data_IF_194279622063
#
_entry.id   IF_194279622063
#
_cell.length_a   1.000
_cell.length_b   1.000
_cell.length_c   1.000
_cell.angle_alpha   90.00
_cell.angle_beta   90.00
_cell.angle_gamma   90.00
#
_symmetry.space_group_name_H-M   'P 1'
#
loop_
_entity.id
_entity.type
_entity.pdbx_description
1 polymer ?
#
# COMPACT_ATOMS: atom_id res chain seq x y z
N UNK A 1 -9.68 -57.98 54.20
CA UNK A 1 -9.07 -59.72 53.93
C UNK A 1 -9.25 -60.10 52.12
N UNK A 2 -8.60 -60.03 51.84
CA UNK A 2 -8.49 -60.39 50.07
C UNK A 2 -9.08 -59.85 49.02
N UNK A 3 -8.47 -59.15 48.38
CA UNK A 3 -7.76 -59.61 47.09
C UNK A 3 -8.09 -60.16 46.04
N UNK A 4 -8.28 -60.14 45.19
CA UNK A 4 -7.46 -60.43 43.48
C UNK A 4 -7.95 -59.76 42.23
N UNK A 5 -7.08 -59.01 42.09
CA UNK A 5 -5.76 -58.91 41.06
C UNK A 5 -6.19 -59.22 39.27
N UNK A 6 -5.79 -57.96 39.11
CA UNK A 6 -4.69 -57.50 37.63
C UNK A 6 -5.31 -58.32 36.42
N UNK A 7 -4.99 -57.57 35.22
CA UNK A 7 -3.37 -57.39 34.62
C UNK A 7 -3.45 -56.21 34.24
N UNK A 8 -2.33 -55.24 34.66
CA UNK A 8 -1.10 -55.76 33.61
C UNK A 8 -0.87 -55.60 32.44
N UNK A 9 0.20 -55.41 31.45
CA UNK A 9 0.88 -54.23 31.12
C UNK A 9 1.41 -54.15 30.10
N UNK A 10 2.31 -52.92 29.31
CA UNK A 10 3.21 -53.28 28.76
C UNK A 10 2.36 -52.69 27.14
N UNK A 11 3.19 -51.44 26.01
CA UNK A 11 4.35 -50.92 26.02
C UNK A 11 4.69 -50.03 25.31
N UNK A 12 5.05 -49.06 25.62
CA UNK A 12 5.64 -47.92 24.85
C UNK A 12 6.54 -48.14 24.71
N UNK A 13 7.43 -47.94 23.18
CA UNK A 13 8.90 -48.36 22.75
C UNK A 13 8.88 -47.01 21.37
N UNK A 14 9.55 -46.39 22.05
CA UNK A 14 9.73 -45.07 21.18
C UNK A 14 10.89 -45.36 19.44
N UNK A 15 10.20 -44.42 18.78
CA UNK A 15 10.85 -44.52 17.21
C UNK A 15 11.14 -43.08 17.45
N UNK A 16 12.50 -42.58 17.38
CA UNK A 16 12.96 -41.35 16.72
C UNK A 16 12.28 -40.48 15.24
N UNK A 17 11.79 -39.42 16.03
CA UNK A 17 12.14 -37.79 14.83
C UNK A 17 13.28 -38.17 14.01
N UNK A 18 12.89 -38.47 12.58
CA UNK A 18 13.48 -37.85 11.65
C UNK A 18 12.83 -36.27 10.83
N UNK A 19 13.91 -35.52 11.39
CA UNK A 19 13.54 -34.31 10.66
C UNK A 19 13.69 -34.28 9.35
N UNK A 20 12.69 -34.25 8.23
CA UNK A 20 13.00 -34.11 6.93
C UNK A 20 12.73 -32.97 6.44
N UNK A 21 13.39 -31.99 6.44
CA UNK A 21 13.76 -30.81 5.91
C UNK A 21 13.42 -30.62 4.57
N UNK A 22 11.88 -30.32 4.02
CA UNK A 22 11.69 -29.92 2.55
C UNK A 22 11.96 -28.59 1.61
N UNK A 23 13.08 -28.97 1.33
CA UNK A 23 13.14 -27.90 0.22
C UNK A 23 12.37 -27.35 -0.67
N UNK A 24 12.08 -26.14 -0.46
CA UNK A 24 11.84 -25.24 -1.38
C UNK A 24 12.23 -25.35 -2.93
N UNK A 25 11.56 -25.96 -3.52
CA UNK A 25 12.31 -25.60 -5.13
C UNK A 25 11.24 -24.28 -5.43
N UNK A 26 12.31 -23.17 -5.04
CA UNK A 26 12.31 -21.54 -5.86
C UNK A 26 12.32 -21.92 -7.22
N UNK A 27 11.57 -21.90 -8.04
CA UNK A 27 11.51 -21.77 -9.47
C UNK A 27 12.22 -20.13 -9.71
N UNK A 28 13.65 -20.05 -10.13
CA UNK A 28 14.32 -18.62 -10.48
C UNK A 28 14.30 -18.54 -11.35
N UNK A 29 13.33 -17.24 -11.78
CA UNK A 29 13.17 -16.72 -12.97
C UNK A 29 14.47 -15.84 -13.31
N UNK A 30 15.34 -16.26 -14.40
CA UNK A 30 15.98 -15.65 -15.21
C UNK A 30 16.22 -14.17 -15.53
N UNK A 31 16.34 -13.10 -14.60
CA UNK A 31 16.17 -11.87 -15.27
C UNK A 31 17.09 -11.53 -15.38
N UNK A 32 17.84 -11.59 -16.85
CA UNK A 32 18.92 -11.31 -17.62
C UNK A 32 19.79 -9.60 -16.80
N UNK A 33 20.92 -9.86 -16.05
CA UNK A 33 21.52 -8.49 -16.01
C UNK A 33 21.64 -7.81 -17.14
N UNK A 34 21.52 -6.69 -17.17
CA UNK A 34 21.81 -5.42 -18.54
C UNK A 34 23.10 -5.19 -18.04
N UNK A 35 23.83 -5.52 -18.98
CA UNK A 35 26.16 -5.20 -18.81
C UNK A 35 25.77 -3.91 -19.43
N UNK A 36 26.41 -2.88 -18.32
CA UNK A 36 26.20 -1.55 -18.70
C UNK A 36 28.03 -2.30 -18.87
N UNK A 37 28.81 -1.99 -20.41
CA UNK A 37 30.05 -1.80 -20.62
C UNK A 37 30.98 -0.65 -20.37
N UNK A 38 31.75 -0.89 -19.04
CA UNK A 38 33.09 0.18 -19.01
C UNK A 38 33.70 0.68 -20.00
N UNK A 39 33.61 1.77 -20.59
CA UNK A 39 34.56 2.19 -21.84
C UNK A 39 35.60 3.03 -20.60
N UNK A 40 36.66 2.67 -21.31
CA UNK A 40 37.58 3.20 -20.31
C UNK A 40 38.04 4.72 -20.84
N UNK A 41 38.63 5.57 -19.74
CA UNK A 41 38.97 6.98 -19.54
C UNK A 41 39.89 7.29 -20.62
N UNK A 42 39.77 8.18 -21.59
CA UNK A 42 40.41 9.14 -22.46
C UNK A 42 39.95 10.60 -22.12
N UNK A 43 41.16 11.33 -22.12
CA UNK A 43 41.70 12.64 -21.13
C UNK A 43 40.85 14.13 -22.51
N UNK A 44 40.93 14.91 -21.92
CA UNK A 44 41.04 16.16 -23.02
C UNK A 44 39.69 16.93 -22.93
N UNK A 45 39.48 18.26 -22.56
CA UNK A 45 38.10 19.11 -21.87
C UNK A 45 37.20 19.79 -23.04
N UNK A 46 35.96 19.68 -22.92
CA UNK A 46 35.24 20.47 -23.61
C UNK A 46 34.44 21.04 -22.77
N UNK A 47 34.07 22.82 -22.78
CA UNK A 47 33.11 23.82 -22.48
C UNK A 47 31.83 23.27 -23.53
N UNK A 48 30.67 22.52 -22.75
CA UNK A 48 29.46 22.86 -23.35
C UNK A 48 28.36 22.83 -22.37
N UNK A 49 27.89 24.14 -22.77
CA UNK A 49 26.58 24.30 -21.68
C UNK A 49 25.63 23.46 -22.09
N UNK A 50 25.03 22.40 -21.15
CA UNK A 50 23.41 21.60 -20.96
C UNK A 50 22.85 22.64 -21.06
N UNK A 51 21.67 22.34 -21.84
CA UNK A 51 20.60 22.86 -21.24
C UNK A 51 19.99 22.34 -20.52
N UNK A 52 19.57 23.49 -19.20
CA UNK A 52 18.84 23.33 -18.03
C UNK A 52 17.83 22.14 -18.36
N UNK A 53 18.01 20.87 -18.02
CA UNK A 53 16.88 19.71 -17.63
C UNK A 53 15.86 20.82 -16.48
N UNK A 54 15.09 21.11 -16.80
CA UNK A 54 13.72 21.44 -15.64
C UNK A 54 14.12 20.40 -14.56
N UNK A 55 14.18 20.30 -13.47
CA UNK A 55 14.17 19.43 -12.68
C UNK A 55 14.10 20.60 -10.97
N UNK A 56 12.41 20.29 -10.51
CA UNK A 56 11.49 21.41 -9.50
C UNK A 56 12.01 20.76 -8.32
N UNK A 57 13.26 20.13 -8.31
CA UNK A 57 13.90 19.89 -6.88
C UNK A 57 15.22 19.80 -7.01
N UNK A 58 16.35 21.16 -6.90
CA UNK A 58 17.31 21.10 -6.40
C UNK A 58 17.11 20.81 -5.06
N UNK A 59 18.36 19.75 -4.36
CA UNK A 59 18.80 20.08 -3.16
C UNK A 59 19.52 21.20 -2.95
N UNK A 60 19.82 21.77 -2.21
CA UNK A 60 20.67 22.51 -1.71
C UNK A 60 21.77 22.05 -2.53
N UNK A 61 23.14 23.31 -2.93
CA UNK A 61 24.20 23.13 -3.81
C UNK A 61 25.10 22.02 -2.95
N UNK A 62 25.69 21.04 -3.54
CA UNK A 62 25.97 20.12 -2.26
C UNK A 62 26.77 20.53 -1.53
N UNK A 63 27.88 21.35 -1.50
CA UNK A 63 28.68 22.07 -0.37
C UNK A 63 28.30 23.45 -0.50
N UNK A 64 28.22 24.17 0.88
CA UNK A 64 28.32 25.81 1.05
C UNK A 64 30.38 26.00 0.90
N UNK A 65 30.45 26.66 0.57
CA UNK A 65 31.95 26.83 0.40
C UNK A 65 32.61 27.21 1.26
N UNK A 66 34.10 26.57 1.71
CA UNK A 66 34.41 26.77 2.84
C UNK A 66 35.83 28.24 2.56
N UNK A 67 35.07 29.19 4.06
CA UNK A 67 36.05 30.02 3.75
C UNK A 67 37.09 30.53 3.73
N UNK A 68 37.68 31.04 3.23
CA UNK A 68 39.03 31.30 2.87
C UNK A 68 39.91 31.00 3.60
N UNK A 69 39.95 31.25 5.33
CA UNK A 69 40.73 31.30 6.31
C UNK A 69 40.81 30.05 6.87
N UNK A 70 39.64 29.24 6.35
CA UNK A 70 39.64 27.65 6.92
C UNK A 70 40.20 26.80 5.73
N UNK A 71 40.48 27.45 4.41
CA UNK A 71 40.83 26.22 3.06
C UNK A 71 42.02 25.59 3.63
N UNK A 72 42.90 26.71 4.00
CA UNK A 72 44.19 26.00 4.21
C UNK A 72 44.62 25.62 5.20
N UNK A 73 43.69 25.22 6.70
CA UNK A 73 44.30 24.32 7.43
C UNK A 73 44.37 22.86 7.33
N UNK A 74 45.13 22.31 7.37
CA UNK A 74 45.48 20.47 8.07
C UNK A 74 44.43 20.45 8.94
N UNK A 75 44.19 19.25 8.42
CA UNK A 75 43.05 17.84 9.23
C UNK A 75 42.83 18.46 10.87
N UNK A 76 44.44 18.08 11.74
CA UNK A 76 43.99 18.69 13.36
C UNK A 76 43.86 19.81 13.54
N UNK A 77 44.18 20.99 12.44
CA UNK A 77 43.85 22.75 12.90
C UNK A 77 42.01 22.27 12.85
N UNK A 78 41.78 21.64 11.52
CA UNK A 78 40.22 21.95 11.52
C UNK A 78 39.30 21.54 12.17
N UNK A 79 39.93 20.03 13.69
CA UNK A 79 39.03 19.35 14.57
C UNK A 79 39.12 20.04 15.48
N UNK A 80 40.45 21.48 15.82
CA UNK A 80 40.49 21.96 16.86
C UNK A 80 39.19 23.20 16.21
N UNK A 81 39.19 23.65 15.35
CA UNK A 81 38.48 24.87 14.93
C UNK A 81 36.89 24.29 14.87
N UNK A 82 36.64 23.10 15.00
CA UNK A 82 35.30 22.17 15.41
C UNK A 82 35.08 22.18 16.80
N UNK A 83 36.08 21.99 17.53
CA UNK A 83 35.74 21.46 18.86
C UNK A 83 35.67 22.88 19.08
N UNK A 84 36.32 24.14 19.48
CA UNK A 84 36.37 25.06 20.02
C UNK A 84 35.18 26.02 19.58
N UNK A 85 34.68 25.05 18.72
CA UNK A 85 33.48 26.92 17.74
C UNK A 85 33.90 27.66 17.19
N UNK A 86 35.24 27.77 16.77
CA UNK A 86 35.81 28.73 16.36
C UNK A 86 35.57 29.82 14.59
N UNK A 87 34.49 30.57 15.12
CA UNK A 87 34.11 31.06 14.31
C UNK A 87 32.49 31.44 14.39
N UNK A 88 31.22 31.65 13.17
CA UNK A 88 30.24 31.33 13.18
C UNK A 88 30.04 29.98 12.47
N UNK A 89 28.58 29.69 12.95
CA UNK A 89 28.44 28.05 12.79
C UNK A 89 28.17 27.51 11.21
N UNK A 90 27.98 28.68 10.64
CA UNK A 90 27.68 28.40 9.39
C UNK A 90 29.37 28.59 8.11
N UNK A 91 29.99 29.39 9.03
CA UNK A 91 31.84 29.12 8.73
C UNK A 91 32.70 27.87 9.13
N UNK A 92 32.06 27.26 10.35
CA UNK A 92 32.63 25.88 10.51
C UNK A 92 32.29 25.04 9.83
N UNK A 93 31.01 24.63 9.81
CA UNK A 93 29.93 23.79 9.09
C UNK A 93 30.38 22.60 7.98
N UNK A 94 31.18 23.58 6.90
CA UNK A 94 31.20 23.06 5.75
C UNK A 94 32.95 22.10 5.96
N UNK A 95 33.50 21.97 7.22
CA UNK A 95 34.90 21.44 7.66
C UNK A 95 33.74 20.28 7.82
N UNK A 96 32.81 20.12 8.70
CA UNK A 96 32.30 18.35 8.55
C UNK A 96 32.21 17.83 7.52
N UNK A 97 31.71 18.69 6.59
CA UNK A 97 31.54 17.25 5.29
C UNK A 97 33.25 17.54 4.63
N UNK A 98 33.91 17.96 4.65
CA UNK A 98 35.72 18.03 4.33
C UNK A 98 35.74 16.59 4.87
N UNK A 99 35.57 17.11 6.75
CA UNK A 99 36.79 15.91 6.93
C UNK A 99 35.85 14.40 7.17
N UNK A 100 34.30 14.52 6.81
CA UNK A 100 33.59 13.40 6.15
C UNK A 100 34.39 12.57 5.12
N UNK A 101 34.35 13.60 3.84
CA UNK A 101 35.24 13.14 2.31
C UNK A 101 36.47 12.91 2.95
N UNK A 102 37.31 13.06 4.31
CA UNK A 102 38.90 12.62 4.37
C UNK A 102 38.82 11.18 5.42
N UNK A 103 37.65 11.10 5.25
CA UNK A 103 37.16 9.70 5.59
C UNK A 103 36.95 10.01 7.46
N UNK A 104 36.79 10.53 8.14
CA UNK A 104 36.04 10.73 9.31
C UNK A 104 34.46 10.18 9.19
N UNK A 105 33.90 9.60 9.97
CA UNK A 105 32.88 8.99 10.60
C UNK A 105 31.81 10.10 11.55
N UNK A 106 30.50 9.98 11.33
CA UNK A 106 29.80 11.02 12.27
C UNK A 106 30.16 10.82 13.93
N UNK A 107 30.32 9.33 14.21
CA UNK A 107 30.86 8.92 15.79
C UNK A 107 32.60 9.54 15.78
N UNK A 108 33.28 9.18 14.63
CA UNK A 108 34.91 9.97 15.40
C UNK A 108 34.96 11.24 15.99
N UNK A 109 33.97 12.12 14.55
CA UNK A 109 33.77 13.26 14.60
C UNK A 109 33.23 14.05 15.65
N UNK A 110 32.26 13.23 16.52
CA UNK A 110 31.55 13.57 18.05
C UNK A 110 32.41 13.35 18.76
N UNK A 111 33.61 12.40 18.55
CA UNK A 111 34.32 11.78 19.66
C UNK A 111 35.27 12.71 19.73
N UNK A 112 36.14 13.42 18.99
CA UNK A 112 37.35 14.64 18.63
C UNK A 112 36.63 15.67 18.94
N UNK A 113 35.04 16.18 18.58
CA UNK A 113 34.75 17.56 18.62
C UNK A 113 33.75 17.96 19.55
N UNK A 114 32.98 16.63 20.16
CA UNK A 114 31.83 16.86 20.70
C UNK A 114 30.69 17.39 20.19
N UNK A 115 30.70 17.81 18.62
CA UNK A 115 29.37 17.85 18.23
C UNK A 115 28.97 16.35 17.96
N UNK A 116 27.64 16.66 18.26
CA UNK A 116 26.05 15.16 17.88
C UNK A 116 26.53 14.77 16.48
N UNK A 117 26.22 13.69 15.92
CA UNK A 117 25.82 13.52 14.84
C UNK A 117 25.01 14.14 14.39
N UNK A 118 24.00 14.07 15.06
CA UNK A 118 22.57 15.21 15.03
C UNK A 118 22.95 16.58 14.65
N UNK A 119 23.85 16.94 15.21
CA UNK A 119 24.09 18.59 14.79
C UNK A 119 24.82 18.74 14.06
N UNK A 120 26.22 18.13 13.83
CA UNK A 120 26.74 18.01 12.68
C UNK A 120 26.06 17.96 11.41
N UNK A 121 24.41 16.84 11.27
CA UNK A 121 23.95 17.18 10.26
C UNK A 121 22.62 18.70 9.63
N UNK A 122 22.49 19.22 11.18
CA UNK A 122 21.67 20.14 11.10
C UNK A 122 22.86 20.94 10.29
N UNK A 123 23.98 21.55 10.92
CA UNK A 123 24.97 22.56 11.07
C UNK A 123 25.29 22.53 9.28
N UNK A 124 25.48 21.58 9.07
CA UNK A 124 26.21 21.49 7.70
C UNK A 124 24.96 21.21 6.27
N UNK A 125 23.41 21.12 7.09
CA UNK A 125 22.01 21.26 5.74
C UNK A 125 22.20 22.96 6.44
N UNK A 126 21.93 23.35 7.38
CA UNK A 126 21.39 24.23 7.30
C UNK A 126 22.43 25.71 6.83
N UNK A 127 23.86 25.13 6.93
CA UNK A 127 24.81 26.30 6.02
C UNK A 127 24.39 26.40 4.80
N UNK A 128 23.91 25.18 4.02
CA UNK A 128 23.59 24.77 2.88
C UNK A 128 22.63 25.67 2.34
N UNK A 129 21.33 25.51 3.03
CA UNK A 129 20.27 26.49 3.11
C UNK A 129 20.68 28.18 3.15
N UNK A 130 21.38 28.55 4.33
CA UNK A 130 21.66 29.71 4.58
C UNK A 130 22.64 30.21 2.98
N UNK A 131 23.30 29.44 2.37
CA UNK A 131 24.27 29.83 1.21
C UNK A 131 23.30 29.89 -0.16
N UNK A 132 22.40 29.15 0.15
CA UNK A 132 20.83 29.28 -0.62
C UNK A 132 20.23 30.69 -0.56
N UNK A 133 20.13 30.99 0.52
CA UNK A 133 19.24 32.85 0.88
C UNK A 133 20.32 33.52 0.38
N UNK A 134 21.88 33.30 0.37
CA UNK A 134 22.85 34.72 -0.39
C UNK A 134 22.61 34.36 -2.05
N UNK A 135 22.61 33.01 -2.24
CA UNK A 135 22.23 33.19 -3.51
C UNK A 135 21.49 33.70 -4.25
N UNK A 136 20.20 33.45 -3.59
CA UNK A 136 18.93 34.25 -3.84
C UNK A 136 18.35 35.35 -3.37
N UNK A 137 19.68 36.78 -3.04
CA UNK A 137 19.21 37.64 -2.88
C UNK A 137 18.50 38.14 -1.71
N UNK A 138 18.45 37.52 -0.54
CA UNK A 138 18.39 37.57 0.94
C UNK A 138 18.98 39.09 1.60
N UNK A 139 18.39 39.85 2.13
CA UNK A 139 18.40 41.20 2.57
C UNK A 139 19.83 40.63 3.32
N UNK A 140 20.94 41.32 3.56
CA UNK A 140 21.67 41.16 5.14
C UNK A 140 21.44 41.06 5.83
N UNK A 141 20.65 42.01 6.52
CA UNK A 141 20.15 42.19 7.52
C UNK A 141 19.49 41.09 8.51
N UNK A 142 18.19 40.58 7.34
CA UNK A 142 17.34 39.70 8.07
C UNK A 142 18.25 38.52 7.53
N UNK A 143 19.87 38.03 6.79
CA UNK A 143 20.68 37.34 7.12
C UNK A 143 21.13 37.16 8.14
N UNK A 144 21.51 38.03 8.93
CA UNK A 144 22.39 38.36 10.46
C UNK A 144 21.79 38.17 11.09
N UNK A 145 20.40 37.73 11.60
CA UNK A 145 19.41 36.97 12.38
C UNK A 145 19.48 35.80 12.71
N UNK A 146 20.27 34.70 11.62
CA UNK A 146 20.35 33.47 11.64
C UNK A 146 22.30 33.27 11.74
N UNK A 147 22.83 33.96 12.39
CA UNK A 147 23.86 34.17 12.54
C UNK A 147 24.36 33.40 14.36
N UNK A 148 23.51 33.90 14.97
CA UNK A 148 23.28 33.38 16.22
C UNK A 148 22.25 31.74 16.07
N UNK A 149 22.46 30.73 16.30
CA UNK A 149 21.74 29.62 16.36
C UNK A 149 20.58 29.86 15.72
N UNK A 150 20.53 30.29 14.64
CA UNK A 150 20.02 30.34 13.20
C UNK A 150 19.73 28.70 12.76
N UNK A 151 20.84 27.69 13.17
CA UNK A 151 20.84 26.97 12.00
C UNK A 151 19.43 26.03 12.46
N UNK A 152 18.85 25.64 13.97
CA UNK A 152 17.83 24.90 13.83
C UNK A 152 16.48 25.72 13.58
N UNK A 153 16.46 27.05 12.64
CA UNK A 153 15.49 27.40 11.84
C UNK A 153 15.70 26.86 10.50
N UNK A 154 16.49 27.46 10.12
CA UNK A 154 17.41 26.80 8.32
C UNK A 154 17.06 25.56 8.41
N UNK A 155 17.49 24.62 9.28
CA UNK A 155 17.27 23.61 8.65
C UNK A 155 15.80 22.84 8.61
N UNK A 156 14.87 23.51 9.67
CA UNK A 156 13.23 23.13 9.37
C UNK A 156 12.56 23.52 7.83
N UNK A 157 13.24 24.51 7.35
CA UNK A 157 13.06 24.65 5.50
C UNK A 157 13.63 24.08 5.03
N UNK A 158 14.80 23.30 4.50
CA UNK A 158 15.68 21.97 4.03
C UNK A 158 15.12 22.09 2.87
N UNK A 159 13.36 21.33 2.96
CA UNK A 159 13.03 21.06 1.85
C UNK A 159 12.59 22.05 0.76
N UNK A 160 11.97 22.67 1.49
CA UNK A 160 11.60 24.44 -0.05
C UNK A 160 12.65 24.43 -0.89
N UNK A 161 12.26 25.22 -2.33
CA UNK A 161 12.89 25.36 -3.17
C UNK A 161 13.49 26.54 -2.50
N UNK A 162 14.73 27.02 -3.58
CA UNK A 162 15.27 28.05 -3.35
C UNK A 162 14.02 29.83 -2.91
N UNK A 163 13.39 29.65 -3.74
CA UNK A 163 12.16 30.91 -3.63
C UNK A 163 11.79 30.43 -2.49
N UNK A 164 10.88 29.44 -2.53
CA UNK A 164 10.30 29.41 -1.13
C UNK A 164 11.17 29.75 0.29
N UNK A 165 12.59 29.24 0.30
CA UNK A 165 12.92 29.77 1.48
C UNK A 165 13.46 30.75 1.55
N UNK A 166 13.75 31.68 0.52
CA UNK A 166 13.47 33.57 0.69
C UNK A 166 12.43 33.44 1.38
N UNK A 167 11.24 33.32 0.81
CA UNK A 167 9.92 33.97 1.77
C UNK A 167 9.60 33.11 3.02
N UNK A 168 10.14 32.18 3.25
CA UNK A 168 10.04 31.63 4.90
C UNK A 168 11.02 32.05 5.69
N UNK A 169 12.15 32.24 5.25
CA UNK A 169 12.73 32.80 5.78
C UNK A 169 12.75 34.49 6.07
N UNK A 170 12.26 35.27 5.21
CA UNK A 170 11.64 36.61 5.82
C UNK A 170 10.32 36.19 6.89
N UNK A 171 9.69 35.35 6.69
CA UNK A 171 8.57 35.14 7.65
C UNK A 171 8.99 34.95 8.81
N UNK A 172 9.94 33.84 8.65
CA UNK A 172 10.66 33.09 9.74
C UNK A 172 11.21 34.65 11.24
N UNK A 173 11.66 35.40 10.50
CA UNK A 173 12.42 36.31 11.41
C UNK A 173 11.90 37.73 10.94
N UNK A 174 10.71 37.96 11.09
CA UNK A 174 9.64 38.94 11.15
C UNK A 174 9.00 38.92 11.90
N UNK A 175 8.26 37.15 12.48
CA UNK A 175 7.18 37.05 12.86
C UNK A 175 7.67 35.71 14.25
N UNK A 176 9.02 36.30 14.45
CA UNK A 176 10.08 35.66 15.61
C UNK A 176 9.87 33.83 15.80
N UNK A 177 9.33 33.09 14.81
CA UNK A 177 8.92 31.80 14.79
C UNK A 177 10.07 31.14 15.10
N UNK A 178 9.54 30.13 16.13
CA UNK A 178 10.37 29.13 16.74
C UNK A 178 10.65 27.99 15.93
N UNK A 179 11.75 27.15 16.03
CA UNK A 179 12.08 25.85 14.79
C UNK A 179 10.69 25.11 14.96
N UNK A 180 9.86 24.70 15.86
CA UNK A 180 8.54 23.96 15.59
C UNK A 180 7.44 24.63 14.68
N UNK A 181 7.55 25.85 14.98
CA UNK A 181 7.02 26.90 13.57
C UNK A 181 7.34 26.49 12.43
N UNK A 182 8.70 27.13 12.49
CA UNK A 182 9.50 26.47 11.05
C UNK A 182 9.35 25.66 10.23
N UNK A 183 8.93 24.32 10.89
CA UNK A 183 8.88 23.22 11.07
C UNK A 183 7.54 23.02 10.26
N UNK A 184 6.04 23.45 11.04
CA UNK A 184 5.07 23.87 10.52
C UNK A 184 4.41 24.58 9.19
N UNK A 185 5.29 25.64 9.35
CA UNK A 185 5.60 26.74 7.98
C UNK A 185 6.40 25.94 6.58
N UNK A 186 7.06 25.45 6.97
CA UNK A 186 7.53 24.60 5.80
C UNK A 186 6.99 23.10 5.35
N UNK A 187 6.42 22.47 6.31
CA UNK A 187 5.44 21.30 5.72
C UNK A 187 3.82 22.19 5.28
N UNK A 188 3.50 22.95 5.81
CA UNK A 188 2.42 23.69 5.07
C UNK A 188 2.67 24.18 4.09
N UNK A 189 3.84 25.35 3.29
CA UNK A 189 4.12 26.00 1.94
C UNK A 189 4.46 24.72 1.42
N UNK A 190 4.68 23.64 1.63
CA UNK A 190 5.07 22.35 1.01
C UNK A 190 3.70 21.10 0.65
N UNK A 191 2.37 21.04 1.43
CA UNK A 191 1.19 20.76 1.16
C UNK A 191 0.59 21.67 0.48
N UNK A 192 0.54 22.92 0.30
CA UNK A 192 -0.67 24.02 -0.39
C UNK A 192 -0.60 23.72 -1.55
N UNK A 193 0.40 23.12 -2.62
CA UNK A 193 0.07 22.65 -4.40
C UNK A 193 -1.04 21.72 -4.15
N UNK A 194 -0.59 20.73 -3.52
CA UNK A 194 -1.56 19.49 -3.64
C UNK A 194 -2.76 19.35 -2.98
N UNK A 195 -2.92 20.25 -2.37
CA UNK A 195 -4.50 20.81 -1.90
C UNK A 195 -5.40 22.05 -2.66
N UNK A 196 -5.11 21.74 -4.26
CA UNK A 196 -6.02 22.46 -5.27
C UNK A 196 -7.38 21.73 -5.17
N UNK A 197 -8.32 22.20 -5.02
CA UNK A 197 -9.81 21.49 -5.14
C UNK A 197 -10.16 21.78 -3.66
N UNK A 198 -9.39 21.86 -2.64
CA UNK A 198 -9.81 22.06 -0.84
C UNK A 198 -10.92 23.37 -1.29
N UNK A 199 -11.98 23.01 -0.48
CA UNK A 199 -12.83 24.60 -0.20
C UNK A 199 -11.77 25.79 0.39
N UNK A 200 -12.16 26.75 -0.03
CA UNK A 200 -11.31 28.14 0.99
C UNK A 200 -9.99 27.93 -0.03
N UNK A 201 -9.62 27.05 -1.13
CA UNK A 201 -7.72 27.14 -1.70
C UNK A 201 -7.75 28.25 -2.07
N UNK A 202 -8.54 28.86 -3.17
CA UNK A 202 -8.25 30.39 -4.12
C UNK A 202 -8.47 31.42 -3.12
N UNK A 203 -8.55 30.89 -1.89
CA UNK A 203 -8.78 32.54 -0.88
C UNK A 203 -7.71 32.94 -0.42
N UNK A 204 -6.38 31.86 -0.41
CA UNK A 204 -5.25 31.79 0.23
C UNK A 204 -4.19 32.17 -0.78
N UNK A 205 -2.89 33.06 -1.11
CA UNK A 205 -1.82 33.00 -1.79
C UNK A 205 -0.40 31.95 -1.66
N UNK A 206 -0.40 31.11 -2.94
CA UNK A 206 0.73 30.28 -2.38
C UNK A 206 1.63 30.93 -1.99
N UNK A 207 2.21 32.16 -2.81
CA UNK A 207 3.74 32.75 -2.56
C UNK A 207 3.66 33.40 -1.57
N UNK A 208 2.95 33.64 -0.39
CA UNK A 208 2.53 34.49 0.86
C UNK A 208 2.63 32.85 1.64
N UNK A 209 3.65 32.93 2.63
CA UNK A 209 4.05 31.80 3.69
C UNK A 209 3.02 31.78 4.78
N UNK A 210 2.83 33.12 5.31
CA UNK A 210 2.21 33.12 6.37
C UNK A 210 0.29 32.62 5.94
N UNK A 211 -0.45 33.03 4.64
CA UNK A 211 -1.29 32.46 3.91
C UNK A 211 -1.07 30.65 3.72
N UNK A 212 0.19 30.27 3.73
CA UNK A 212 0.08 28.79 3.26
C UNK A 212 -0.33 28.42 4.86
N UNK A 213 0.56 28.56 5.59
CA UNK A 213 0.16 28.29 7.04
C UNK A 213 -1.35 28.44 7.38
N UNK A 214 -2.11 29.68 7.33
CA UNK A 214 -3.17 29.87 7.72
C UNK A 214 -4.42 28.75 7.17
N UNK A 215 -3.66 28.20 5.24
CA UNK A 215 -4.55 27.44 5.03
C UNK A 215 -4.40 26.40 5.62
N UNK A 216 -3.26 26.05 5.90
CA UNK A 216 -3.12 24.32 7.21
C UNK A 216 -4.16 24.43 8.18
N UNK A 217 -3.81 25.55 9.04
CA UNK A 217 -4.79 25.65 10.36
C UNK A 217 -6.61 25.90 9.93
N UNK A 218 -6.96 26.40 8.71
CA UNK A 218 -8.05 26.68 7.87
C UNK A 218 -9.01 25.69 8.04
N UNK A 219 -8.00 24.35 7.62
CA UNK A 219 -7.95 23.02 7.04
C UNK A 219 -8.72 22.26 8.42
N UNK A 220 -7.30 22.88 9.18
CA UNK A 220 -7.75 21.78 10.62
C UNK A 220 -9.26 21.95 11.26
N UNK A 221 -9.05 23.49 11.41
CA UNK A 221 -10.62 23.80 12.13
C UNK A 221 -11.69 22.95 11.23
N UNK A 222 -11.83 22.55 10.16
CA UNK A 222 -12.98 21.77 9.38
C UNK A 222 -12.72 20.35 9.61
N UNK A 223 -12.17 20.06 10.37
CA UNK A 223 -11.70 18.51 10.32
C UNK A 223 -11.96 18.35 11.72
N UNK A 224 -12.51 19.36 12.96
CA UNK A 224 -12.87 19.51 13.98
C UNK A 224 -14.49 19.59 14.22
N UNK A 225 -15.23 18.95 13.36
CA UNK A 225 -16.90 18.95 13.57
C UNK A 225 -17.65 18.75 15.05
N UNK A 226 -16.79 17.89 15.79
CA UNK A 226 -17.43 17.73 16.52
C UNK A 226 -16.90 18.35 18.07
N UNK A 227 -15.92 19.29 18.09
CA UNK A 227 -15.82 20.28 18.88
C UNK A 227 -15.25 21.92 18.24
N UNK A 228 -16.21 22.70 19.12
CA UNK A 228 -16.18 24.22 18.62
C UNK A 228 -15.21 24.92 18.79
N UNK A 229 -14.48 24.61 20.23
CA UNK A 229 -13.77 25.28 20.99
C UNK A 229 -12.53 25.28 20.10
N UNK A 230 -12.06 23.40 19.40
CA UNK A 230 -10.81 23.24 18.67
C UNK A 230 -11.29 23.76 17.14
N UNK A 231 -12.14 23.86 17.00
CA UNK A 231 -12.42 24.40 15.22
C UNK A 231 -11.81 26.09 15.51
N UNK A 232 -12.55 26.62 17.12
CA UNK A 232 -12.33 28.09 17.10
C UNK A 232 -11.04 28.23 17.11
N UNK A 233 -10.21 27.65 18.21
CA UNK A 233 -8.90 28.01 18.42
C UNK A 233 -8.24 27.82 17.12
N UNK A 234 -8.87 27.01 16.16
CA UNK A 234 -7.45 26.63 14.91
C UNK A 234 -7.94 27.77 14.26
N UNK A 235 -9.29 28.03 13.67
CA UNK A 235 -9.51 29.52 13.17
C UNK A 235 -8.87 30.62 13.46
N UNK A 236 -8.76 31.28 15.23
CA UNK A 236 -7.91 32.28 15.43
C UNK A 236 -6.48 32.02 15.16
N UNK A 237 -6.00 30.68 15.49
CA UNK A 237 -4.44 30.77 15.18
C UNK A 237 -4.20 30.75 13.42
N UNK A 238 -5.31 30.46 12.68
CA UNK A 238 -4.84 31.04 10.71
C UNK A 238 -5.04 32.40 10.58
N UNK A 239 -5.75 32.93 11.84
CA UNK A 239 -6.02 34.34 11.76
C UNK A 239 -4.84 35.30 11.65
N UNK A 240 -4.21 34.92 13.07
CA UNK A 240 -2.64 34.97 13.80
C UNK A 240 -1.75 35.16 12.65
N UNK A 241 -1.69 34.09 11.82
CA UNK A 241 -0.53 33.96 10.49
C UNK A 241 -1.17 34.34 9.73
N UNK A 242 -2.58 34.51 8.75
CA UNK A 242 -3.03 34.91 7.31
C UNK A 242 -2.28 36.43 7.14
N UNK A 243 -1.71 36.76 6.16
CA UNK A 243 -1.30 38.08 5.85
C UNK A 243 -2.26 38.87 4.52
N UNK A 244 -2.36 38.12 3.87
CA UNK A 244 -3.60 38.61 2.77
C UNK A 244 -5.09 38.83 3.28
N UNK A 245 -5.63 39.69 2.91
CA UNK A 245 -7.06 40.16 3.02
C UNK A 245 -8.12 39.05 2.67
N UNK A 246 -7.58 38.40 1.58
CA UNK A 246 -8.51 37.78 1.06
C UNK A 246 -8.65 36.49 2.22
N UNK A 247 -7.62 35.52 2.37
CA UNK A 247 -7.64 35.11 3.49
C UNK A 247 -8.33 35.19 4.75
N UNK A 248 -7.90 36.54 5.09
CA UNK A 248 -8.44 36.67 6.67
C UNK A 248 -10.16 37.28 6.85
N UNK A 249 -10.63 37.50 5.74
CA UNK A 249 -11.57 37.35 4.87
C UNK A 249 -12.73 36.92 5.32
N UNK A 250 -11.92 35.65 4.69
CA UNK A 250 -12.83 33.99 4.76
C UNK A 250 -12.36 33.61 6.11
N UNK A 251 -11.19 34.06 6.72
CA UNK A 251 -11.45 33.11 8.34
C UNK A 251 -12.49 33.70 8.96
N UNK A 252 -12.47 35.32 9.18
CA UNK A 252 -13.31 35.79 9.80
C UNK A 252 -14.98 35.23 9.26
N UNK A 253 -15.13 35.28 8.08
CA UNK A 253 -16.49 34.90 7.74
C UNK A 253 -16.91 33.36 8.02
N UNK A 254 -16.12 32.51 8.59
CA UNK A 254 -16.08 31.66 9.02
C UNK A 254 -16.02 31.28 10.46
N UNK A 255 -15.86 32.27 10.98
CA UNK A 255 -15.52 32.61 12.61
C UNK A 255 -17.12 33.19 12.55
N UNK A 256 -17.73 33.68 12.05
CA UNK A 256 -18.67 34.64 12.40
C UNK A 256 -19.70 33.50 11.96
N UNK A 257 -19.96 32.65 11.49
CA UNK A 257 -20.41 31.73 11.31
C UNK A 257 -21.20 30.80 12.11
N UNK A 258 -22.53 31.33 12.70
CA UNK A 258 -22.91 30.74 14.10
C UNK A 258 -23.02 29.21 13.79
N UNK A 259 -22.90 28.80 15.35
CA UNK A 259 -22.84 26.87 15.16
C UNK A 259 -24.04 26.44 15.36
N UNK A 260 -24.79 27.04 15.59
CA UNK A 260 -26.58 27.05 15.43
C UNK A 260 -27.01 26.85 13.85
N UNK A 261 -26.43 27.46 12.97
CA UNK A 261 -26.85 26.76 11.47
C UNK A 261 -25.90 25.48 11.87
N UNK A 262 -26.51 24.19 11.92
CA UNK A 262 -26.55 22.98 11.35
C UNK A 262 -25.68 23.03 10.16
N UNK A 263 -24.30 22.53 10.72
CA UNK A 263 -23.56 22.06 9.67
C UNK A 263 -23.72 20.81 8.66
N UNK A 264 -24.90 20.78 8.60
CA UNK A 264 -25.84 20.00 7.72
C UNK A 264 -26.06 20.56 6.49
N UNK A 265 -26.38 22.11 6.33
CA UNK A 265 -26.96 23.08 5.63
C UNK A 265 -26.57 23.99 4.74
N UNK A 266 -24.72 23.87 4.75
CA UNK A 266 -23.69 24.42 4.01
C UNK A 266 -22.58 23.27 3.36
N UNK A 267 -23.60 22.32 3.19
CA UNK A 267 -23.28 20.89 2.25
C UNK A 267 -23.82 21.88 0.88
N UNK A 268 -22.88 21.69 -0.49
CA UNK A 268 -23.65 21.83 -1.62
C UNK A 268 -25.50 20.90 -1.49
N UNK A 269 -26.22 21.56 -1.16
CA UNK A 269 -27.85 20.93 -1.60
C UNK A 269 -27.98 20.07 -2.62
N UNK A 270 -27.75 18.62 -2.26
CA UNK A 270 -28.02 18.22 -3.38
C UNK A 270 -26.75 17.01 -4.15
N UNK A 271 -25.98 16.91 -3.52
CA UNK A 271 -24.53 16.59 -4.02
C UNK A 271 -24.80 15.09 -2.80
N UNK A 272 -25.53 14.25 -3.17
CA UNK A 272 -25.45 12.69 -2.87
C UNK A 272 -23.86 12.67 -3.08
N UNK A 273 -23.21 12.30 -1.85
CA UNK A 273 -21.80 12.10 -1.49
C UNK A 273 -21.88 10.46 -2.24
N UNK A 274 -21.33 10.14 -3.33
CA UNK A 274 -21.48 8.70 -3.99
C UNK A 274 -20.48 7.81 -2.63
N UNK A 275 -19.99 7.21 -2.07
CA UNK A 275 -18.86 6.42 -1.51
C UNK A 275 -18.33 5.90 -2.75
N UNK A 276 -16.84 6.75 -2.47
CA UNK A 276 -15.97 6.43 -3.35
C UNK A 276 -14.80 4.90 -2.19
N UNK A 277 -15.17 3.73 -2.60
CA UNK A 277 -14.27 2.68 -1.96
C UNK A 277 -12.75 2.29 -3.06
N UNK A 278 -11.88 2.27 -2.50
CA UNK A 278 -11.04 1.32 -2.84
C UNK A 278 -10.89 -0.06 -2.37
N UNK A 279 -11.21 -0.89 -3.78
CA UNK A 279 -11.13 -2.52 -3.36
C UNK A 279 -9.73 -2.71 -3.03
N UNK A 280 -9.47 -3.61 -2.00
CA UNK A 280 -8.00 -3.97 -1.26
C UNK A 280 -8.46 -5.23 -1.96
N UNK A 281 -7.17 -5.80 -2.23
CA UNK A 281 -6.44 -7.26 -2.90
C UNK A 281 -7.17 -8.12 -2.05
N UNK A 282 -6.93 -7.97 -0.41
CA UNK A 282 -7.91 -9.01 0.17
C UNK A 282 -9.53 -8.69 0.52
N UNK A 283 -10.07 -7.46 0.14
CA UNK A 283 -11.50 -7.76 0.20
C UNK A 283 -12.22 -8.46 -0.72
N UNK A 284 -11.57 -9.20 -1.97
CA UNK A 284 -12.53 -10.13 -2.86
C UNK A 284 -12.57 -11.41 -2.27
N UNK A 285 -12.72 -11.53 -0.58
CA UNK A 285 -12.54 -12.41 -0.02
C UNK A 285 -11.22 -13.07 0.46
N UNK A 286 -10.98 -14.24 1.54
CA UNK A 286 -9.48 -14.23 1.97
C UNK A 286 -9.03 -15.39 0.66
N UNK A 287 -9.58 -15.41 -0.78
CA UNK A 287 -8.80 -16.18 -1.60
C UNK A 287 -8.95 -14.73 -2.36
N UNK A 288 -7.20 -14.87 -2.69
CA UNK A 288 -6.31 -13.90 -3.57
C UNK A 288 -7.16 -13.98 -5.21
N UNK A 289 -7.86 -15.25 -5.42
CA UNK A 289 -8.58 -15.01 -6.90
C UNK A 289 -10.08 -15.99 -6.55
N UNK A 290 -11.05 -15.36 -7.44
CA UNK A 290 -12.27 -16.10 -7.50
C UNK A 290 -12.79 -16.64 -8.89
N UNK A 291 -13.52 -17.46 -8.94
CA UNK A 291 -13.56 -18.29 -10.25
C UNK A 291 -15.34 -17.98 -10.16
N UNK A 292 -15.95 -17.35 -11.61
CA UNK A 292 -17.11 -17.33 -11.70
C UNK A 292 -17.62 -18.41 -13.10
N UNK A 293 -18.47 -19.09 -12.33
CA UNK A 293 -18.58 -20.75 -13.65
C UNK A 293 -20.12 -21.15 -13.34
N UNK A 294 -20.81 -21.05 -14.33
CA UNK A 294 -22.12 -21.41 -15.33
C UNK A 294 -22.79 -22.71 -14.52
N UNK A 295 -23.69 -22.63 -13.49
CA UNK A 295 -24.43 -23.70 -13.05
C UNK A 295 -25.60 -24.34 -13.91
N UNK A 296 -25.64 -25.43 -13.95
CA UNK A 296 -26.59 -26.51 -14.70
C UNK A 296 -27.33 -27.18 -13.21
N UNK A 297 -28.64 -27.43 -13.53
CA UNK A 297 -29.66 -28.55 -12.76
C UNK A 297 -29.36 -29.44 -12.94
N UNK A 298 -28.95 -31.32 -12.03
CA UNK A 298 -29.07 -32.00 -12.91
C UNK A 298 -29.83 -32.80 -13.24
N UNK A 299 -31.30 -32.12 -12.73
CA UNK A 299 -32.84 -32.79 -13.39
C UNK A 299 -32.79 -32.17 -14.67
N UNK A 300 -32.31 -30.97 -15.08
CA UNK A 300 -32.45 -30.78 -16.56
C UNK A 300 -32.07 -31.50 -17.61
N UNK A 301 -30.83 -32.32 -17.50
CA UNK A 301 -30.68 -33.40 -18.34
C UNK A 301 -29.36 -32.51 -19.18
N UNK A 302 -28.68 -33.50 -19.83
CA UNK A 302 -27.47 -33.79 -20.70
C UNK A 302 -27.44 -32.22 -21.44
N UNK A 303 -28.34 -32.11 -22.40
CA UNK A 303 -28.58 -31.02 -23.23
C UNK A 303 -28.21 -29.55 -22.98
N UNK A 304 -29.12 -29.56 -21.53
CA UNK A 304 -28.32 -27.84 -20.44
C UNK A 304 -27.10 -28.18 -20.49
N UNK A 305 -26.69 -29.25 -19.98
CA UNK A 305 -25.16 -29.71 -19.66
C UNK A 305 -23.71 -28.88 -20.79
N UNK A 306 -24.96 -29.59 -21.91
CA UNK A 306 -23.61 -28.92 -22.92
C UNK A 306 -23.98 -27.51 -23.74
N UNK A 307 -25.15 -27.36 -23.16
CA UNK A 307 -25.43 -25.71 -23.62
C UNK A 307 -25.24 -24.85 -22.87
N UNK A 308 -24.35 -24.99 -21.84
CA UNK A 308 -23.76 -23.90 -20.81
C UNK A 308 -22.39 -23.00 -21.57
N UNK A 309 -22.44 -21.86 -21.41
CA UNK A 309 -21.13 -21.42 -21.82
C UNK A 309 -19.80 -21.94 -21.99
N UNK A 310 -19.00 -22.11 -23.01
CA UNK A 310 -18.04 -22.70 -22.92
C UNK A 310 -16.56 -22.07 -22.77
N UNK A 311 -16.74 -20.66 -22.77
CA UNK A 311 -15.36 -19.60 -22.42
C UNK A 311 -16.19 -18.74 -21.44
N UNK A 312 -15.84 -18.37 -20.42
CA UNK A 312 -16.03 -17.26 -19.35
C UNK A 312 -14.10 -16.92 -19.39
N UNK A 313 -14.11 -15.72 -19.27
CA UNK A 313 -13.12 -14.74 -19.59
C UNK A 313 -13.34 -13.25 -18.50
N UNK A 314 -12.49 -13.20 -17.78
CA UNK A 314 -12.27 -12.03 -16.83
C UNK A 314 -11.46 -11.14 -17.65
N UNK A 315 -11.97 -10.45 -17.64
CA UNK A 315 -11.59 -8.95 -18.41
C UNK A 315 -11.50 -7.17 -17.71
N UNK A 316 -10.23 -6.60 -18.02
CA UNK A 316 -9.99 -4.97 -17.47
C UNK A 316 -9.62 -5.47 -16.19
N UNK A 317 -9.38 -4.36 -15.32
CA UNK A 317 -8.99 -4.77 -13.66
C UNK A 317 -9.39 -4.46 -12.75
N UNK A 318 -10.50 -4.70 -13.08
CA UNK A 318 -12.04 -5.41 -12.14
C UNK A 318 -12.36 -6.56 -12.03
N UNK A 319 -11.54 -7.84 -13.24
CA UNK A 319 -12.10 -8.76 -13.35
C UNK A 319 -13.34 -9.45 -14.07
N UNK A 320 -13.73 -8.41 -14.72
CA UNK A 320 -15.49 -8.52 -14.92
C UNK A 320 -15.83 -9.97 -16.05
N UNK A 321 -16.36 -10.50 -15.41
CA UNK A 321 -16.30 -12.12 -16.02
C UNK A 321 -17.41 -11.83 -17.56
N UNK A 322 -17.31 -11.84 -18.71
CA UNK A 322 -18.02 -11.85 -19.82
C UNK A 322 -17.58 -13.54 -20.36
N UNK A 323 -19.04 -14.10 -20.82
CA UNK A 323 -19.55 -15.14 -21.58
C UNK A 323 -19.75 -14.96 -23.05
N UNK A 324 -19.41 -16.51 -23.47
CA UNK A 324 -19.75 -16.51 -25.29
C UNK A 324 -20.97 -16.08 -25.17
N UNK A 325 -21.95 -16.65 -24.29
CA UNK A 325 -23.34 -16.61 -23.93
C UNK A 325 -23.93 -15.98 -23.12
N UNK A 326 -25.10 -15.58 -23.23
CA UNK A 326 -26.27 -15.43 -22.16
C UNK A 326 -26.44 -16.79 -21.09
N UNK A 327 -26.49 -16.70 -19.80
CA UNK A 327 -27.15 -17.79 -19.02
C UNK A 327 -27.43 -17.34 -17.70
N UNK A 328 -28.41 -18.20 -17.06
CA UNK A 328 -29.62 -17.85 -16.02
C UNK A 328 -28.76 -17.97 -14.81
N UNK A 329 -27.78 -19.16 -14.56
CA UNK A 329 -27.38 -19.84 -12.61
C UNK A 329 -26.69 -19.19 -13.13
N UNK A 330 -25.60 -18.70 -12.29
CA UNK A 330 -23.95 -18.87 -12.00
C UNK A 330 -23.47 -18.67 -10.36
N UNK A 331 -22.12 -19.47 -10.39
CA UNK A 331 -21.87 -19.21 -9.04
C UNK A 331 -20.18 -19.16 -9.10
N UNK A 332 -20.17 -17.99 -7.90
CA UNK A 332 -18.98 -17.31 -7.65
C UNK A 332 -18.04 -18.67 -6.49
N UNK A 333 -16.87 -19.39 -6.96
CA UNK A 333 -16.21 -20.26 -6.12
C UNK A 333 -15.01 -19.16 -5.73
N UNK A 334 -14.28 -19.17 -4.90
CA UNK A 334 -12.66 -19.69 -4.22
C UNK A 334 -12.01 -19.94 -5.38
N UNK A 335 -11.21 -19.30 -6.11
CA UNK A 335 -10.40 -19.90 -6.48
C UNK A 335 -9.07 -20.92 -6.56
N UNK A 336 -9.31 -21.88 -5.92
CA UNK A 336 -8.80 -23.08 -5.50
C UNK A 336 -8.02 -23.57 -6.59
N UNK A 337 -6.82 -24.29 -6.51
CA UNK A 337 -5.76 -24.96 -7.19
C UNK A 337 -6.87 -25.39 -8.21
N UNK A 338 -7.80 -26.44 -8.04
CA UNK A 338 -8.49 -27.21 -9.44
C UNK A 338 -9.47 -26.64 -10.15
N UNK A 339 -9.97 -25.04 -9.99
CA UNK A 339 -10.54 -24.46 -10.57
C UNK A 339 -9.95 -23.49 -10.99
N UNK A 340 -8.42 -22.76 -10.54
CA UNK A 340 -7.69 -21.61 -10.82
C UNK A 340 -7.11 -21.80 -12.23
N UNK A 341 -8.01 -21.43 -13.39
CA UNK A 341 -7.32 -22.01 -14.78
C UNK A 341 -8.39 -22.65 -15.82
N UNK A 342 -9.99 -23.22 -14.79
CA UNK A 342 -10.34 -24.06 -15.91
C UNK A 342 -10.94 -23.19 -16.97
N UNK A 343 -11.00 -23.57 -18.38
CA UNK A 343 -11.06 -22.62 -19.62
C UNK A 343 -13.10 -22.76 -19.99
N UNK A 344 -13.24 -24.16 -19.70
CA UNK A 344 -14.61 -24.70 -19.94
C UNK A 344 -15.05 -25.48 -19.03
N UNK A 345 -15.28 -24.54 -17.62
CA UNK A 345 -15.88 -25.28 -16.56
C UNK A 345 -17.39 -25.05 -16.69
N UNK A 346 -18.20 -26.61 -16.08
CA UNK A 346 -19.46 -26.29 -15.24
C UNK A 346 -19.88 -26.78 -14.09
N UNK A 347 -20.59 -26.10 -13.49
CA UNK A 347 -20.99 -26.55 -12.43
C UNK A 347 -22.62 -27.15 -12.12
N UNK A 348 -22.94 -28.78 -12.29
CA UNK A 348 -23.92 -29.04 -11.96
C UNK A 348 -24.29 -29.44 -10.46
N UNK A 349 -25.70 -28.56 -10.21
CA UNK A 349 -26.02 -28.74 -8.64
C UNK A 349 -27.12 -30.25 -9.04
N UNK A 350 -26.79 -30.78 -7.50
CA UNK A 350 -27.44 -32.01 -7.49
C UNK A 350 -28.14 -31.71 -6.01
N UNK A 351 -29.17 -32.18 -5.84
CA UNK A 351 -30.00 -32.08 -4.49
C UNK A 351 -29.43 -33.16 -3.82
N UNK A 352 -29.20 -34.25 -3.75
CA UNK A 352 -28.06 -35.15 -3.62
C UNK A 352 -27.26 -36.18 -4.23
N UNK A 353 -25.72 -36.10 -3.11
CA UNK A 353 -24.95 -36.95 -2.49
C UNK A 353 -25.04 -38.44 -3.02
N UNK A 354 -25.70 -38.75 -3.43
CA UNK A 354 -26.27 -39.76 -4.29
C UNK A 354 -25.38 -39.94 -5.14
N UNK A 355 -25.61 -39.42 -6.13
CA UNK A 355 -24.93 -38.69 -7.63
C UNK A 355 -23.61 -39.44 -7.44
N UNK A 356 -22.85 -39.40 -6.23
CA UNK A 356 -21.30 -39.14 -6.32
C UNK A 356 -20.85 -40.93 -6.63
N UNK A 357 -19.60 -41.47 -6.65
CA UNK A 357 -19.73 -43.42 -6.48
C UNK A 357 -18.76 -43.97 -5.81
N UNK A 358 -18.97 -43.21 -4.46
CA UNK A 358 -18.62 -43.36 -2.92
C UNK A 358 -19.51 -43.20 -2.02
N UNK A 359 -19.84 -44.40 -1.25
CA UNK A 359 -20.56 -44.69 -0.14
C UNK A 359 -20.01 -43.25 0.86
N UNK A 360 -20.81 -42.29 1.36
CA UNK A 360 -20.58 -41.40 1.93
C UNK A 360 -21.33 -42.15 3.49
N UNK A 361 -21.09 -41.70 4.64
CA UNK A 361 -21.68 -42.02 6.09
C UNK A 361 -23.03 -41.80 5.66
N UNK A 362 -24.41 -42.68 6.31
CA UNK A 362 -25.43 -42.62 6.25
C UNK A 362 -26.75 -41.33 6.32
N UNK A 363 -25.47 -39.86 7.15
CA UNK A 363 -25.79 -38.87 7.47
C UNK A 363 -25.74 -38.41 6.14
N UNK A 364 -24.78 -38.18 5.58
CA UNK A 364 -24.47 -37.65 4.50
C UNK A 364 -25.05 -37.87 2.88
N UNK A 365 -25.72 -38.71 2.83
CA UNK A 365 -26.72 -39.34 1.58
C UNK A 365 -27.83 -38.51 1.56
N UNK A 366 -28.05 -37.56 1.82
CA UNK A 366 -29.54 -36.30 1.23
C UNK A 366 -28.79 -35.02 1.42
N UNK A 367 -27.71 -34.66 1.27
CA UNK A 367 -27.08 -33.56 0.86
C UNK A 367 -26.98 -32.85 -0.14
N UNK A 368 -27.53 -31.23 -0.43
CA UNK A 368 -26.79 -31.04 -2.09
C UNK A 368 -25.69 -30.98 -2.52
N UNK A 369 -24.94 -31.29 -3.78
CA UNK A 369 -23.58 -30.61 -3.71
C UNK A 369 -23.34 -30.07 -5.08
N UNK A 370 -22.41 -29.38 -5.38
CA UNK A 370 -22.46 -29.25 -6.39
C UNK A 370 -20.78 -29.66 -7.10
N UNK A 371 -20.81 -29.87 -8.63
CA UNK A 371 -19.94 -30.73 -8.94
C UNK A 371 -19.47 -29.97 -10.08
N UNK A 372 -17.96 -29.42 -10.26
CA UNK A 372 -17.39 -28.82 -11.08
C UNK A 372 -16.62 -29.86 -11.66
N UNK A 373 -17.24 -29.58 -13.47
CA UNK A 373 -16.58 -30.57 -14.21
C UNK A 373 -15.99 -29.78 -15.52
N UNK A 374 -14.22 -30.23 -16.08
CA UNK A 374 -13.81 -29.61 -16.90
C UNK A 374 -14.44 -30.35 -18.25
N UNK A 375 -15.35 -29.49 -19.15
CA UNK A 375 -15.78 -29.66 -20.44
C UNK A 375 -14.99 -30.06 -21.44
N UNK A 376 -13.87 -29.17 -21.66
CA UNK A 376 -12.44 -29.56 -22.33
C UNK A 376 -12.23 -31.00 -22.36
N UNK A 377 -11.85 -31.89 -21.03
CA UNK A 377 -11.84 -32.96 -21.27
C UNK A 377 -12.40 -34.00 -20.74
N UNK A 378 -13.34 -34.70 -21.85
CA UNK A 378 -13.95 -35.44 -22.44
C UNK A 378 -13.62 -36.66 -21.84
N UNK A 379 -12.37 -37.47 -22.12
CA UNK A 379 -11.74 -38.37 -22.47
C UNK A 379 -11.36 -38.90 -21.67
N UNK A 380 -12.07 -40.51 -21.26
CA UNK A 380 -12.07 -41.13 -20.56
C UNK A 380 -10.52 -41.74 -19.64
N UNK A 381 -9.42 -40.99 -19.88
CA UNK A 381 -8.22 -41.44 -19.41
C UNK A 381 -7.36 -42.64 -18.11
N UNK A 382 -8.63 -41.72 -16.97
CA UNK A 382 -7.37 -42.22 -15.63
C UNK A 382 -8.71 -43.58 -14.87
N UNK A 383 -8.29 -44.65 -14.79
CA UNK A 383 -9.30 -45.57 -13.75
C UNK A 383 -9.80 -44.85 -13.08
N UNK A 384 -8.59 -44.21 -11.73
CA UNK A 384 -9.15 -43.32 -10.74
C UNK A 384 -9.27 -42.24 -10.62
N UNK A 385 -9.75 -41.54 -12.04
CA UNK A 385 -10.21 -40.37 -12.54
C UNK A 385 -12.36 -40.15 -12.43
N UNK A 386 -12.77 -39.16 -12.07
CA UNK A 386 -14.31 -39.15 -11.52
C UNK A 386 -14.57 -38.44 -13.15
N UNK A 387 -15.74 -38.57 -13.60
CA UNK A 387 -16.30 -38.17 -15.03
C UNK A 387 -18.15 -38.14 -14.59
N UNK A 388 -18.53 -36.60 -15.53
CA UNK A 388 -20.01 -36.43 -15.17
C UNK A 388 -20.19 -37.47 -16.97
N UNK A 389 -21.35 -38.21 -16.07
CA UNK A 389 -22.05 -39.02 -17.15
C UNK A 389 -23.67 -38.73 -17.51
N UNK A 390 -23.69 -39.50 -18.21
CA UNK A 390 -25.43 -39.25 -18.75
C UNK A 390 -25.46 -40.70 -19.00
N UNK A 391 -26.58 -41.44 -17.60
CA UNK A 391 -27.03 -42.76 -17.31
C UNK A 391 -28.74 -42.61 -18.08
N UNK A 392 -28.90 -43.81 -19.04
CA UNK A 392 -29.77 -43.93 -19.34
C UNK A 392 -30.36 -44.88 -18.88
N UNK A 393 -31.65 -44.72 -18.51
CA UNK A 393 -32.52 -45.12 -17.95
C UNK A 393 -33.18 -46.23 -19.29
N UNK A 394 -34.02 -47.42 -18.44
CA UNK A 394 -34.37 -48.67 -19.20
C UNK A 394 -35.84 -48.09 -19.59
N UNK A 395 -36.26 -46.90 -19.42
CA UNK A 395 -37.60 -46.31 -19.37
C UNK A 395 -37.69 -45.26 -20.35
N UNK A 396 -37.01 -45.46 -21.78
CA UNK A 396 -37.61 -44.65 -22.48
C UNK A 396 -37.51 -42.99 -22.66
N UNK A 397 -37.54 -42.24 -21.57
CA UNK A 397 -37.57 -40.92 -21.72
C UNK A 397 -35.91 -40.47 -22.24
N UNK A 398 -36.04 -39.86 -23.43
CA UNK A 398 -34.72 -39.16 -23.49
C UNK A 398 -34.36 -37.80 -22.68
N UNK A 399 -33.56 -38.70 -21.81
CA UNK A 399 -32.76 -37.55 -21.22
C UNK A 399 -32.42 -38.76 -19.94
N UNK A 400 -30.96 -38.82 -20.27
CA UNK A 400 -30.54 -39.78 -18.98
C UNK A 400 -29.88 -39.12 -17.99
N UNK A 401 -30.36 -39.70 -16.72
CA UNK A 401 -29.83 -39.14 -15.60
C UNK A 401 -28.10 -38.68 -15.09
N UNK A 402 -28.36 -37.52 -15.07
CA UNK A 402 -26.49 -36.88 -14.93
C UNK A 402 -26.09 -38.08 -12.80
N UNK A 403 -25.04 -38.21 -13.51
CA UNK A 403 -24.32 -39.20 -12.23
C UNK A 403 -22.83 -38.79 -12.56
N UNK A 404 -22.09 -38.74 -11.53
CA UNK A 404 -20.45 -38.92 -10.92
C UNK A 404 -20.45 -40.32 -11.15
N UNK A 405 -19.07 -41.45 -12.24
CA UNK A 405 -18.75 -42.37 -12.29
C UNK A 405 -17.06 -42.36 -12.51
N UNK A 406 -17.04 -43.14 -11.80
CA UNK A 406 -15.41 -43.87 -11.95
C UNK A 406 -15.13 -44.30 -13.09
N UNK A 407 -13.57 -43.66 -13.55
CA UNK A 407 -13.06 -44.10 -14.65
C UNK A 407 -12.84 -45.55 -15.36
N UNK A 408 -12.54 -46.21 -14.36
CA UNK A 408 -12.33 -47.93 -13.94
C UNK A 408 -13.91 -48.29 -14.62
N UNK A 409 -15.25 -48.16 -14.38
CA UNK A 409 -16.12 -48.10 -14.74
C UNK A 409 -16.80 -48.31 -15.92
N UNK A 410 -16.33 -46.84 -15.97
CA UNK A 410 -16.73 -46.13 -17.60
C UNK A 410 -16.07 -47.43 -18.44
N UNK A 411 -14.75 -47.55 -18.45
CA UNK A 411 -13.97 -48.38 -19.19
C UNK A 411 -14.42 -49.93 -19.27
N UNK A 412 -14.68 -50.51 -18.10
CA UNK A 412 -15.33 -51.73 -18.11
C UNK A 412 -16.42 -51.94 -18.86
N UNK A 413 -17.44 -50.86 -18.84
CA UNK A 413 -18.88 -50.57 -19.73
C UNK A 413 -18.48 -49.97 -21.48
N UNK A 414 -16.82 -49.83 -21.80
CA UNK A 414 -16.92 -49.21 -23.04
C UNK A 414 -16.80 -48.18 -23.64
N UNK A 415 -17.19 -47.15 -22.28
CA UNK A 415 -17.51 -45.90 -22.56
C UNK A 415 -16.05 -44.96 -22.41
N UNK A 416 -15.69 -44.34 -23.90
CA UNK A 416 -14.78 -43.23 -23.89
C UNK A 416 -14.76 -42.15 -23.87
N UNK A 417 -15.93 -41.41 -23.77
CA UNK A 417 -16.10 -39.85 -23.45
C UNK A 417 -17.09 -40.01 -22.02
N UNK A 418 -16.85 -38.98 -21.98
CA UNK A 418 -17.76 -38.25 -20.69
C UNK A 418 -17.98 -37.14 -21.10
N UNK A 419 -18.87 -36.08 -20.53
CA UNK A 419 -19.81 -34.66 -20.32
C UNK A 419 -18.51 -34.15 -20.03
N UNK A 420 -16.94 -34.11 -19.17
CA UNK A 420 -16.05 -33.24 -18.32
C UNK A 420 -15.89 -34.43 -17.47
N UNK A 421 -14.57 -34.21 -17.13
CA UNK A 421 -13.76 -34.63 -16.24
C UNK A 421 -14.08 -33.78 -14.71
N UNK A 422 -14.26 -34.61 -13.76
CA UNK A 422 -14.69 -33.67 -12.00
C UNK A 422 -13.78 -33.49 -11.81
N UNK A 423 -13.67 -32.13 -11.54
CA UNK A 423 -12.43 -31.57 -10.64
C UNK A 423 -13.05 -31.33 -9.12
N UNK A 424 -13.68 -30.60 -8.78
CA UNK A 424 -14.23 -30.57 -7.49
C UNK A 424 -15.76 -31.06 -7.38
N UNK A 425 -15.83 -31.54 -6.17
CA UNK A 425 -17.24 -31.63 -5.30
C UNK A 425 -16.85 -30.66 -4.49
N UNK A 426 -18.22 -29.30 -4.30
CA UNK A 426 -18.25 -28.54 -3.06
C UNK A 426 -19.72 -29.04 -2.31
N UNK A 427 -19.55 -29.05 -0.88
CA UNK A 427 -20.58 -29.04 -0.22
C UNK A 427 -21.19 -27.92 0.52
N UNK A 428 -22.61 -27.36 0.56
CA UNK A 428 -22.83 -26.45 1.35
C UNK A 428 -21.64 -26.23 2.36
N UNK A 429 -21.81 -24.50 2.79
CA UNK A 429 -21.21 -24.44 4.28
C UNK A 429 -22.28 -24.68 5.23
N UNK A 430 -21.33 -25.35 6.56
CA UNK A 430 -21.97 -25.27 7.66
C UNK A 430 -21.62 -24.16 8.60
N UNK A 431 -22.61 -23.92 9.33
CA UNK A 431 -22.84 -23.33 10.42
C UNK A 431 -21.93 -23.96 12.00
N UNK A 432 -20.41 -24.49 11.39
CA UNK A 432 -19.50 -24.89 12.33
C UNK A 432 -19.30 -23.88 13.23
N UNK A 433 -19.69 -24.02 14.68
CA UNK A 433 -19.21 -22.40 15.80
C UNK A 433 -18.01 -22.24 15.92
N UNK A 434 -16.64 -22.49 15.16
CA UNK A 434 -15.49 -22.36 15.22
C UNK A 434 -14.91 -21.63 14.68
N UNK A 435 -15.41 -20.21 14.47
CA UNK A 435 -14.90 -18.89 14.07
C UNK A 435 -15.80 -17.83 14.87
N UNK A 436 -16.46 -18.28 15.97
CA UNK A 436 -16.35 -17.42 16.89
C UNK A 436 -15.52 -17.35 18.17
N UNK A 437 -14.58 -16.82 18.33
CA UNK A 437 -13.78 -16.63 19.49
C UNK A 437 -14.87 -16.53 20.43
N UNK A 438 -15.09 -17.62 21.47
CA UNK A 438 -16.57 -16.98 22.45
C UNK A 438 -16.13 -15.57 23.45
N UNK A 439 -16.42 -14.94 23.93
CA UNK A 439 -16.84 -14.00 24.45
C UNK A 439 -15.68 -14.08 25.62
N UNK A 440 -15.42 -15.65 26.02
CA UNK A 440 -14.47 -15.98 27.36
C UNK A 440 -13.17 -15.97 26.98
N UNK A 441 -12.71 -15.44 25.72
CA UNK A 441 -11.49 -15.94 24.93
C UNK A 441 -11.00 -14.60 24.91
N UNK A 442 -11.76 -13.26 25.37
CA UNK A 442 -11.36 -11.91 25.36
C UNK A 442 -10.87 -11.48 27.22
N UNK A 443 -11.19 -12.58 28.04
CA UNK A 443 -10.82 -12.32 29.50
C UNK A 443 -9.15 -13.15 29.67
#
# INVERSE_FOLDING_TARGET
MLSLNAPASLSLSHHHLLHRRHHHHRLKTHVKPISATIIPSSSTPRHSQQPELYQPFRPPSPNAPIPSHFRSLDTGSRLEVLSNRLGLWFEYAPLVSTLMQEGFTPSSLEEATGISGVEQNRLVVAAQVRHSLLQSGLDPQILSFFDNGGDSLLYEIRLLSARERLAAARYVVENRVDPRGAQELARAIKDFPRRRGDRGWECFDYNVPGDCLAFMYYRQSREHRNSLDKRRAALEKALEVAETEKAKRVLLEELERNDDADDGKSEIEGAVRVPVVRMKTGEVAEATTVVVLPVCEAQEGVDVVLGAPLECRSQGEFGVVVAEKGWKRWVVLPGWEPVAGLRAGVVVAFGDARALPWRVNRWYKEEAILVVANRGAKEVVADAGFYLVAVSSDNGSAGGELKVERGSALKERGVKESLGTVVLVVRPPREETDHELRDEDWE
#
